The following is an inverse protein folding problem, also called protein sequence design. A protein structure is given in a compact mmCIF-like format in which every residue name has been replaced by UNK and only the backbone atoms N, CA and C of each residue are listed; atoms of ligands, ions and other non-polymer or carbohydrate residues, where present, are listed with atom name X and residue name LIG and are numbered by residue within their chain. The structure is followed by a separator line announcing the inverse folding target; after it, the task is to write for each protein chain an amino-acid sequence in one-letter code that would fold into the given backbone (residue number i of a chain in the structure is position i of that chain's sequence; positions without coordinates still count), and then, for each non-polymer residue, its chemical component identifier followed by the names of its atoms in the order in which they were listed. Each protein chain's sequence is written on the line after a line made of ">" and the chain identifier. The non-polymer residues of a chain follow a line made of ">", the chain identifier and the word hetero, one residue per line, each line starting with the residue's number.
data_IF_330422060112
#
_entry.id   IF_330422060112
#
_cell.length_a   1.000
_cell.length_b   1.000
_cell.length_c   1.000
_cell.angle_alpha   90.00
_cell.angle_beta   90.00
_cell.angle_gamma   90.00
#
_symmetry.space_group_name_H-M   'P 1'
#
loop_
_entity.id
_entity.type
_entity.pdbx_description
1 polymer ?
#
# COMPACT_ATOMS: atom_id res chain seq x y z
N UNK A 1 25.95 -26.58 36.62
CA UNK A 1 24.49 -25.57 35.86
C UNK A 1 23.45 -26.03 36.13
N UNK A 2 22.21 -25.88 36.36
CA UNK A 2 21.18 -26.64 35.98
C UNK A 2 20.52 -26.82 34.53
N UNK A 3 20.48 -27.81 34.32
CA UNK A 3 20.17 -27.63 32.47
C UNK A 3 19.40 -26.78 32.31
N UNK A 4 17.88 -26.68 32.84
CA UNK A 4 17.09 -25.67 32.50
C UNK A 4 17.15 -24.22 32.55
N UNK A 5 18.59 -23.60 32.88
CA UNK A 5 18.97 -22.33 33.32
C UNK A 5 18.88 -21.70 31.60
N UNK A 6 19.84 -22.72 30.82
CA UNK A 6 20.30 -22.20 29.60
C UNK A 6 19.22 -21.94 28.29
N UNK A 7 18.56 -23.08 28.44
CA UNK A 7 17.05 -23.11 27.56
C UNK A 7 16.54 -21.60 27.77
N UNK A 8 16.04 -21.68 28.87
CA UNK A 8 14.86 -20.62 29.67
C UNK A 8 15.48 -18.78 28.88
N UNK A 9 17.31 -19.11 29.29
CA UNK A 9 17.88 -17.89 28.95
C UNK A 9 17.85 -17.56 27.08
N UNK A 10 18.08 -18.86 26.58
CA UNK A 10 17.94 -18.66 24.91
C UNK A 10 16.90 -18.45 25.20
N UNK A 11 15.88 -18.64 25.55
CA UNK A 11 14.42 -18.45 24.92
C UNK A 11 13.97 -16.71 25.21
N UNK A 12 14.35 -16.44 26.44
CA UNK A 12 13.75 -15.08 26.89
C UNK A 12 14.75 -14.53 25.48
N UNK A 13 16.15 -14.34 25.50
CA UNK A 13 16.74 -13.18 24.41
C UNK A 13 16.07 -13.32 23.14
N UNK A 14 15.72 -14.84 22.74
CA UNK A 14 15.15 -15.01 20.95
C UNK A 14 13.89 -14.33 21.17
N UNK A 15 12.84 -14.35 21.97
CA UNK A 15 11.56 -13.73 22.05
C UNK A 15 11.93 -12.02 22.23
N UNK A 16 12.65 -11.84 22.87
CA UNK A 16 13.35 -10.42 23.14
C UNK A 16 13.73 -9.57 21.84
N UNK A 17 14.61 -10.47 20.98
CA UNK A 17 14.76 -9.79 19.93
C UNK A 17 13.94 -10.09 18.96
N UNK A 18 13.27 -11.46 18.99
CA UNK A 18 11.79 -11.06 17.67
C UNK A 18 10.67 -9.90 18.15
N UNK A 19 10.65 -9.68 19.44
CA UNK A 19 9.68 -8.44 19.61
C UNK A 19 10.65 -6.87 19.52
N UNK A 20 11.64 -7.01 19.77
CA UNK A 20 12.69 -5.96 19.16
C UNK A 20 12.65 -5.49 17.71
N UNK A 21 12.60 -7.06 16.88
CA UNK A 21 12.81 -6.63 14.79
C UNK A 21 11.23 -6.01 14.97
N UNK A 22 10.44 -6.56 15.26
CA UNK A 22 9.01 -6.37 14.66
C UNK A 22 8.75 -4.88 15.29
N UNK A 23 9.14 -4.29 16.70
CA UNK A 23 8.73 -2.80 17.08
C UNK A 23 9.68 -1.71 15.83
N UNK A 24 11.00 -2.20 15.49
CA UNK A 24 11.57 -1.45 14.79
C UNK A 24 11.42 -1.45 13.40
N UNK A 25 10.89 -2.51 12.81
CA UNK A 25 10.13 -2.23 11.57
C UNK A 25 8.53 -1.52 12.01
N UNK A 26 7.46 -1.56 12.95
CA UNK A 26 6.88 -0.72 12.95
C UNK A 26 6.91 0.71 13.30
N UNK A 27 8.53 1.11 13.60
CA UNK A 27 8.68 2.34 13.91
C UNK A 27 9.14 2.87 12.56
N UNK A 28 9.84 2.00 11.83
CA UNK A 28 10.51 2.48 10.86
C UNK A 28 9.43 2.55 9.82
N UNK A 29 8.24 2.20 9.46
CA UNK A 29 6.72 2.33 8.79
C UNK A 29 6.23 3.49 8.91
N UNK A 30 5.90 3.78 10.27
CA UNK A 30 5.09 5.11 10.83
C UNK A 30 6.60 6.29 10.22
N UNK A 31 7.58 6.52 10.42
CA UNK A 31 8.42 7.38 10.36
C UNK A 31 8.65 7.81 9.29
N UNK A 32 8.34 6.80 7.76
CA UNK A 32 8.74 6.66 6.31
C UNK A 32 7.26 7.30 6.46
N UNK A 33 6.15 6.92 6.82
CA UNK A 33 4.95 7.28 6.35
C UNK A 33 4.56 8.79 7.20
N UNK A 34 5.16 9.52 8.10
CA UNK A 34 5.74 10.95 8.56
C UNK A 34 6.51 11.65 7.76
N UNK A 35 7.53 11.15 6.67
CA UNK A 35 8.59 11.68 5.87
C UNK A 35 7.87 11.72 4.26
N UNK A 36 6.71 11.00 4.35
CA UNK A 36 6.04 11.07 2.65
C UNK A 36 4.65 12.10 3.11
N UNK A 37 4.31 12.52 4.14
CA UNK A 37 3.54 13.37 4.16
C UNK A 37 3.75 14.67 4.72
N UNK A 38 5.46 15.05 5.20
CA UNK A 38 5.80 16.60 5.14
C UNK A 38 6.78 17.00 4.32
N UNK A 39 7.74 15.95 3.82
CA UNK A 39 8.65 16.12 3.34
C UNK A 39 8.87 16.01 1.80
N UNK A 40 8.25 14.55 1.46
CA UNK A 40 8.28 14.13 -0.25
C UNK A 40 6.56 13.94 -0.57
N UNK A 41 5.92 15.00 -0.21
CA UNK A 41 4.33 15.01 -0.49
C UNK A 41 4.00 14.30 -1.89
N UNK A 42 4.88 14.27 -2.87
CA UNK A 42 4.95 13.32 -4.22
C UNK A 42 5.32 12.00 -4.18
N UNK A 43 5.78 11.34 -3.36
CA UNK A 43 5.92 9.87 -3.29
C UNK A 43 4.91 8.90 -3.57
N UNK A 44 4.03 9.63 -2.67
CA UNK A 44 2.82 8.49 -3.45
C UNK A 44 2.28 8.86 -4.74
N UNK A 45 2.37 9.62 -5.49
CA UNK A 45 2.01 10.00 -6.88
C UNK A 45 2.10 9.28 -7.69
N UNK A 46 2.64 7.76 -7.56
CA UNK A 46 2.29 6.64 -8.49
C UNK A 46 1.31 6.41 -8.42
N UNK A 47 0.81 5.88 -6.80
CA UNK A 47 -0.18 5.67 -6.63
C UNK A 47 -1.78 5.67 -6.81
N UNK A 48 -1.68 7.26 -7.50
CA UNK A 48 -2.80 8.29 -8.33
C UNK A 48 -3.52 7.23 -9.39
N UNK A 49 -2.85 6.04 -10.00
CA UNK A 49 -3.13 5.33 -11.05
C UNK A 49 -4.67 4.32 -11.34
N UNK A 50 -5.32 4.59 -10.29
CA UNK A 50 -6.31 3.32 -9.90
C UNK A 50 -7.75 4.36 -10.18
N UNK A 51 -7.85 5.10 -10.62
CA UNK A 51 -9.30 5.41 -11.00
C UNK A 51 -9.41 4.93 -12.37
N UNK A 52 -10.54 3.90 -12.01
CA UNK A 52 -11.37 2.61 -13.08
C UNK A 52 -11.19 3.48 -14.39
N UNK A 53 -10.08 3.89 -15.17
CA UNK A 53 -10.32 4.28 -16.63
C UNK A 53 -11.03 3.81 -17.23
N UNK A 54 -11.90 3.84 -17.97
CA UNK A 54 -13.09 3.19 -18.83
C UNK A 54 -11.98 2.40 -19.75
N UNK A 55 -12.78 0.99 -19.66
CA UNK A 55 -11.53 -0.28 -20.71
C UNK A 55 -11.83 0.57 -21.92
N UNK A 56 -9.86 0.93 -22.58
CA UNK A 56 -9.94 0.52 -24.08
C UNK A 56 -11.06 -0.11 -24.97
N UNK A 57 -11.63 0.58 -25.80
CA UNK A 57 -12.70 -0.53 -26.61
C UNK A 57 -11.37 -1.19 -27.12
N UNK A 58 -11.31 -2.39 -26.73
CA UNK A 58 -10.51 -3.87 -27.74
C UNK A 58 -11.51 -3.72 -29.14
N UNK A 59 -11.52 -2.77 -30.05
CA UNK A 59 -12.04 -3.49 -31.59
C UNK A 59 -11.22 -5.35 -31.80
N UNK A 60 -11.62 -6.18 -31.88
CA UNK A 60 -10.96 -7.73 -32.14
C UNK A 60 -10.29 -7.40 -33.81
N UNK A 61 -10.07 -6.01 -34.36
CA UNK A 61 -9.09 -5.78 -35.25
C UNK A 61 -8.19 -5.57 -35.19
N UNK A 62 -7.22 -5.90 -35.59
CA UNK A 62 -5.56 -5.56 -35.02
C UNK A 62 -4.94 -3.64 -35.08
N UNK A 63 -6.28 -3.19 -35.37
CA UNK A 63 -5.53 -2.06 -36.63
C UNK A 63 -6.16 -0.68 -36.13
N UNK A 64 -6.65 -0.16 -34.65
CA UNK A 64 -6.97 1.07 -34.50
C UNK A 64 -6.38 1.45 -32.80
N UNK A 65 -5.06 2.37 -33.27
CA UNK A 65 -4.60 3.32 -32.08
C UNK A 65 -5.69 4.32 -31.84
N UNK A 66 -6.03 4.93 -30.61
CA UNK A 66 -7.06 5.83 -30.40
C UNK A 66 -6.64 7.47 -31.13
N UNK A 67 -6.06 7.41 -31.32
CA UNK A 67 -5.35 8.60 -32.51
C UNK A 67 -6.02 8.16 -33.62
N UNK A 68 -6.84 7.06 -34.45
CA UNK A 68 -6.51 6.79 -35.72
C UNK A 68 -8.61 7.05 -36.07
N UNK A 69 -9.32 6.99 -34.47
CA UNK A 69 -10.63 7.22 -34.68
C UNK A 69 -10.59 8.17 -35.38
N UNK A 70 -9.77 9.73 -34.74
CA UNK A 70 -11.01 10.87 -35.59
C UNK A 70 -10.50 10.94 -37.19
N UNK A 71 -9.82 10.05 -37.61
CA UNK A 71 -8.90 9.93 -38.92
C UNK A 71 -9.88 9.13 -39.76
N UNK A 72 -10.50 8.23 -39.16
CA UNK A 72 -11.30 6.91 -39.89
C UNK A 72 -13.14 6.88 -40.04
N UNK A 73 -13.12 8.49 -39.66
CA UNK A 73 -14.80 8.63 -39.52
C UNK A 73 -15.33 8.63 -40.93
N UNK A 74 -14.09 8.95 -41.88
CA UNK A 74 -14.58 9.10 -43.26
C UNK A 74 -14.12 8.16 -44.37
N UNK A 75 -13.13 6.60 -43.90
CA UNK A 75 -12.45 6.10 -44.59
C UNK A 75 -12.75 4.07 -43.96
N UNK A 76 -13.46 3.91 -42.86
CA UNK A 76 -13.75 2.54 -42.11
C UNK A 76 -15.03 2.34 -42.82
N UNK A 77 -15.33 1.57 -43.05
CA UNK A 77 -16.23 0.50 -43.17
C UNK A 77 -16.74 -0.11 -41.66
N UNK A 78 -17.15 0.95 -41.21
CA UNK A 78 -17.20 0.64 -39.41
C UNK A 78 -18.98 -0.02 -39.62
N UNK A 79 -19.54 -1.35 -39.20
CA UNK A 79 -20.70 -1.70 -38.48
C UNK A 79 -21.72 -0.79 -37.91
N UNK A 80 -23.12 -0.56 -38.41
CA UNK A 80 -23.40 -0.14 -37.33
C UNK A 80 -22.75 -0.32 -35.44
N UNK A 81 -22.65 -1.74 -35.12
CA UNK A 81 -22.22 -1.85 -33.80
C UNK A 81 -21.22 -1.18 -33.38
N UNK A 82 -20.24 -1.30 -34.11
CA UNK A 82 -18.99 -0.65 -33.70
C UNK A 82 -19.29 0.68 -33.73
N UNK A 83 -19.91 1.96 -34.25
CA UNK A 83 -20.44 2.89 -34.42
C UNK A 83 -20.99 2.97 -33.05
N UNK A 84 -21.55 2.52 -32.68
CA UNK A 84 -22.83 2.53 -31.24
C UNK A 84 -21.89 2.22 -30.30
N UNK A 85 -20.93 1.34 -30.16
CA UNK A 85 -19.82 1.14 -29.44
C UNK A 85 -18.41 2.22 -28.87
N UNK A 86 -17.87 2.66 -29.72
CA UNK A 86 -17.20 3.85 -30.05
C UNK A 86 -18.27 5.24 -29.21
N UNK A 87 -18.87 5.43 -29.68
CA UNK A 87 -20.27 6.61 -29.74
C UNK A 87 -20.51 6.36 -27.75
N UNK A 88 -21.01 5.21 -27.31
CA UNK A 88 -21.04 4.82 -26.04
C UNK A 88 -19.89 4.98 -25.04
N UNK A 89 -18.70 4.57 -25.48
CA UNK A 89 -17.42 4.35 -25.18
C UNK A 89 -16.72 6.02 -24.97
N UNK A 90 -17.15 7.20 -26.12
CA UNK A 90 -16.88 8.58 -25.66
C UNK A 90 -17.73 9.11 -24.68
N UNK A 91 -18.80 8.91 -24.65
CA UNK A 91 -19.84 9.47 -23.49
C UNK A 91 -19.08 9.17 -22.23
N UNK A 92 -18.75 7.35 -22.10
CA UNK A 92 -18.17 6.86 -20.63
C UNK A 92 -16.81 7.77 -20.39
N UNK A 93 -16.19 7.80 -21.23
CA UNK A 93 -14.70 8.66 -21.47
C UNK A 93 -14.59 9.88 -21.33
N UNK A 94 -16.07 10.21 -21.61
CA UNK A 94 -16.15 12.02 -21.23
C UNK A 94 -16.34 12.42 -19.39
N UNK A 95 -17.58 11.44 -19.31
CA UNK A 95 -17.98 11.18 -17.55
C UNK A 95 -16.84 10.75 -17.11
N UNK A 96 -16.18 10.09 -17.17
CA UNK A 96 -15.01 9.90 -16.61
C UNK A 96 -13.80 10.73 -16.46
N UNK A 97 -13.71 11.97 -17.55
CA UNK A 97 -13.08 13.01 -17.40
C UNK A 97 -13.15 13.80 -16.80
N UNK A 98 -14.65 14.38 -16.76
CA UNK A 98 -15.16 15.19 -15.78
C UNK A 98 -15.48 14.43 -14.48
N UNK A 99 -15.31 13.11 -13.76
CA UNK A 99 -15.38 12.55 -12.59
C UNK A 99 -13.78 13.01 -12.10
N UNK A 100 -13.25 12.97 -13.31
CA UNK A 100 -11.62 12.88 -12.83
C UNK A 100 -11.37 14.22 -12.37
N UNK A 101 -12.01 15.31 -13.17
CA UNK A 101 -11.50 16.32 -12.69
C UNK A 101 -12.26 16.77 -11.14
N UNK A 102 -13.48 16.47 -10.82
CA UNK A 102 -13.92 16.28 -9.67
C UNK A 102 -13.59 15.44 -8.64
N UNK A 103 -12.88 14.33 -8.83
CA UNK A 103 -12.25 12.94 -7.81
C UNK A 103 -11.21 13.92 -7.23
N UNK A 104 -11.60 14.32 -5.93
CA UNK A 104 -10.92 14.78 -4.95
C UNK A 104 -9.88 13.74 -4.86
N UNK A 105 -8.48 13.81 -5.51
CA UNK A 105 -6.67 13.59 -5.01
C UNK A 105 -6.83 12.64 -3.87
N UNK A 106 -7.75 12.86 -3.06
CA UNK A 106 -7.66 12.35 -1.61
C UNK A 106 -8.09 11.35 -0.85
N UNK A 107 -8.95 10.33 -1.55
CA UNK A 107 -9.38 9.02 -0.87
C UNK A 107 -8.55 8.10 -1.26
N UNK A 108 -7.92 7.51 -1.90
CA UNK A 108 -7.32 6.25 -2.49
C UNK A 108 -5.64 6.61 -1.91
N UNK A 109 -5.27 7.45 -1.68
CA UNK A 109 -3.86 8.07 -1.11
C UNK A 109 -4.41 7.80 0.14
N UNK A 110 -5.23 8.64 1.14
CA UNK A 110 -6.04 8.47 2.66
C UNK A 110 -5.85 7.15 2.39
N UNK A 111 -6.67 5.89 1.75
CA UNK A 111 -7.17 4.51 2.58
C UNK A 111 -5.50 3.92 2.69
N UNK A 112 -4.22 3.88 1.64
CA UNK A 112 -3.20 3.18 1.38
C UNK A 112 -2.37 4.16 2.68
N UNK A 113 -2.42 5.83 3.27
CA UNK A 113 -2.00 6.40 4.85
C UNK A 113 -2.28 5.27 5.82
N UNK A 114 -3.65 5.06 5.48
CA UNK A 114 -4.24 4.47 6.79
C UNK A 114 -3.93 3.18 7.24
N UNK A 115 -3.90 2.24 5.94
CA UNK A 115 -3.50 1.05 5.91
C UNK A 115 -2.34 0.95 6.48
N UNK A 116 -1.49 1.42 5.99
CA UNK A 116 0.16 1.50 5.99
C UNK A 116 0.06 2.21 7.62
N UNK A 117 -0.66 2.75 7.96
CA UNK A 117 -0.17 3.51 9.57
C UNK A 117 -0.82 2.16 10.47
N UNK A 118 -1.91 2.05 10.31
CA UNK A 118 -3.04 0.79 10.71
C UNK A 118 -1.66 -0.48 11.09
N UNK A 119 -1.19 -0.92 9.97
CA UNK A 119 -0.10 -2.10 10.09
C UNK A 119 0.50 -1.76 10.69
N UNK A 120 1.49 -0.70 10.61
CA UNK A 120 2.69 -0.07 11.47
C UNK A 120 2.30 -0.15 13.18
N UNK A 121 1.13 0.91 13.76
CA UNK A 121 0.20 1.07 14.57
C UNK A 121 0.46 -0.57 15.32
N UNK A 122 0.04 -1.68 14.27
CA UNK A 122 -0.28 -2.85 15.23
C UNK A 122 1.23 -4.03 15.36
N UNK A 123 2.20 -3.53 14.36
CA UNK A 123 3.46 -4.14 14.99
C UNK A 123 4.18 -3.59 16.30
N UNK A 124 3.81 -2.31 16.64
CA UNK A 124 4.13 -1.64 17.59
C UNK A 124 3.60 -2.09 19.03
N UNK A 125 2.22 -2.10 18.52
CA UNK A 125 1.23 -2.78 19.90
C UNK A 125 1.43 -4.37 20.18
N UNK A 126 2.12 -4.89 19.51
CA UNK A 126 2.00 -6.53 19.52
C UNK A 126 3.88 -6.62 19.71
N UNK A 127 4.67 -5.86 19.23
CA UNK A 127 6.07 -5.75 19.16
C UNK A 127 6.57 -5.17 20.93
N UNK A 128 5.98 -3.99 20.97
CA UNK A 128 6.30 -3.81 22.57
C UNK A 128 6.24 -3.79 23.43
N UNK A 129 5.14 -4.85 23.60
CA UNK A 129 4.75 -5.74 24.83
C UNK A 129 5.54 -7.08 24.92
N UNK A 130 6.10 -7.62 23.82
CA UNK A 130 6.76 -9.29 23.89
C UNK A 130 8.11 -8.34 24.07
N UNK A 131 8.80 -7.49 23.05
CA UNK A 131 9.98 -7.01 24.00
C UNK A 131 10.24 -6.91 25.47
N UNK A 132 9.19 -6.05 25.98
CA UNK A 132 9.35 -4.95 27.55
C UNK A 132 9.48 -6.43 28.46
N UNK A 133 8.45 -6.99 28.13
CA UNK A 133 8.51 -7.99 28.73
C UNK A 133 9.84 -9.17 29.04
N UNK A 134 10.18 -9.53 27.56
CA UNK A 134 11.20 -10.33 28.01
C UNK A 134 12.46 -9.75 28.41
N UNK A 135 12.54 -8.76 28.38
CA UNK A 135 13.99 -7.82 28.39
C UNK A 135 13.98 -7.46 30.14
N UNK A 136 12.77 -7.32 30.23
CA UNK A 136 12.40 -6.95 31.88
C UNK A 136 12.68 -8.26 32.56
N UNK A 137 12.04 -9.35 32.54
CA UNK A 137 12.82 -10.37 33.04
C UNK A 137 13.80 -10.91 32.84
N UNK A 138 14.89 -11.08 31.74
CA UNK A 138 16.11 -11.13 31.49
C UNK A 138 16.94 -10.05 32.51
N UNK A 139 16.36 -8.66 33.17
CA UNK A 139 17.00 -7.65 33.72
C UNK A 139 16.92 -7.92 35.39
N UNK A 140 16.09 -8.79 35.58
CA UNK A 140 15.93 -9.28 37.19
C UNK A 140 16.44 -10.17 37.56
N UNK A 141 16.28 -11.28 36.53
CA UNK A 141 17.41 -12.33 36.30
C UNK A 141 18.79 -13.00 36.70
N UNK A 142 19.08 -11.55 35.93
CA UNK A 142 20.61 -10.92 35.80
C UNK A 142 20.87 -10.25 37.59
N UNK A 143 20.19 -9.00 37.84
CA UNK A 143 20.04 -8.82 39.37
C UNK A 143 20.39 -9.51 40.45
N UNK A 144 18.80 -10.71 40.61
CA UNK A 144 18.94 -11.96 41.14
C UNK A 144 20.45 -12.79 41.39
N UNK A 145 20.73 -13.09 40.33
CA UNK A 145 22.17 -13.80 40.30
C UNK A 145 23.96 -12.62 41.11
N UNK A 146 23.40 -11.53 40.62
CA UNK A 146 24.61 -10.85 40.89
C UNK A 146 24.58 -9.96 42.50
N UNK A 147 23.28 -10.53 43.37
CA UNK A 147 22.96 -9.99 44.87
C UNK A 147 23.04 -11.28 45.65
#
# INVERSE_FOLDING_TARGET
>A
MKEGGIIRTIYLYLFALVGLIVLVIGVGRLVDLGLKMIIFKNADAGDYGYYERPMPVTFSSEKVQMESLQSCSEQCELTEVQIAAIDQWLVDYQIWQDEQKNVKEVDYVRQNRERQASGAISMIIVGLPLYLYHWVTIKRDRKSKNA
#
